data_IF_285472950346
#
_entry.id   IF_285472950346
#
_cell.length_a   1.000
_cell.length_b   1.000
_cell.length_c   1.000
_cell.angle_alpha   90.00
_cell.angle_beta   90.00
_cell.angle_gamma   90.00
#
_symmetry.space_group_name_H-M   'P 1'
#
loop_
_entity.id
_entity.type
_entity.pdbx_description
1 polymer ?
#
# COMPACT_ATOMS: atom_id res chain seq x y z
N UNK A 1 -23.89 15.40 13.80
CA UNK A 1 -22.73 15.18 12.73
C UNK A 1 -22.24 13.74 13.16
N UNK A 2 -22.21 13.20 12.29
CA UNK A 2 -22.02 11.51 12.39
C UNK A 2 -20.13 11.72 12.20
N UNK A 3 -19.50 10.42 12.70
CA UNK A 3 -18.08 10.42 13.30
C UNK A 3 -18.09 8.55 12.89
N UNK A 4 -17.47 8.54 12.15
CA UNK A 4 -16.66 7.06 12.01
C UNK A 4 -15.27 7.35 12.68
N UNK A 5 -14.54 6.00 12.66
CA UNK A 5 -13.80 5.44 13.60
C UNK A 5 -12.66 4.74 13.26
N UNK A 6 -11.53 4.13 13.46
CA UNK A 6 -10.53 2.96 12.86
C UNK A 6 -9.46 3.04 13.57
N UNK A 7 -9.66 2.24 14.55
CA UNK A 7 -7.93 2.11 15.33
C UNK A 7 -6.80 1.48 14.08
N UNK A 8 -5.81 1.57 14.36
CA UNK A 8 -4.77 1.87 13.28
C UNK A 8 -3.83 1.20 14.64
N UNK A 9 -3.52 -0.15 13.72
CA UNK A 9 -2.18 -0.57 14.18
C UNK A 9 -1.13 -1.64 13.57
N UNK A 10 0.02 -1.36 13.75
CA UNK A 10 1.36 -1.97 13.23
C UNK A 10 1.53 -3.50 13.91
N UNK A 11 1.26 -3.99 13.35
CA UNK A 11 1.32 -5.90 13.65
C UNK A 11 0.34 -6.01 14.82
N UNK A 12 0.94 -5.82 16.17
CA UNK A 12 0.15 -5.98 16.78
C UNK A 12 0.30 -4.83 17.59
N UNK A 13 0.75 -3.75 17.93
CA UNK A 13 1.19 -2.42 18.76
C UNK A 13 -0.01 -1.44 17.80
N UNK A 14 -1.14 -1.18 18.76
CA UNK A 14 -1.58 0.00 18.50
C UNK A 14 -0.94 1.34 18.57
N UNK A 15 -0.81 1.93 17.37
CA UNK A 15 -0.49 3.15 16.86
C UNK A 15 -1.22 4.51 17.11
N UNK A 16 -2.43 4.26 16.63
CA UNK A 16 -3.45 5.58 16.72
C UNK A 16 -4.88 5.19 16.51
N UNK A 17 -5.64 6.37 15.78
CA UNK A 17 -6.85 6.21 15.32
C UNK A 17 -7.60 7.28 14.53
N UNK A 18 -8.16 6.93 13.68
CA UNK A 18 -8.16 8.01 12.60
C UNK A 18 -9.34 7.64 12.62
N UNK A 19 -10.09 9.19 11.98
CA UNK A 19 -11.67 9.69 12.56
C UNK A 19 -11.81 10.46 10.93
N UNK A 20 -13.31 10.27 10.59
CA UNK A 20 -14.18 10.72 9.67
C UNK A 20 -15.40 11.15 10.16
N UNK A 21 -15.11 13.26 10.29
CA UNK A 21 -16.55 13.56 10.56
C UNK A 21 -16.10 15.08 9.59
N UNK A 22 -17.79 14.97 8.86
CA UNK A 22 -18.08 15.29 7.58
C UNK A 22 -17.19 15.59 6.61
N UNK A 23 -16.15 16.15 6.08
CA UNK A 23 -15.45 16.19 5.22
C UNK A 23 -13.55 15.80 5.92
N UNK A 24 -13.80 16.09 6.92
CA UNK A 24 -12.14 15.96 7.55
C UNK A 24 -11.95 14.25 7.87
N UNK A 25 -10.73 13.95 7.25
CA UNK A 25 -10.42 12.84 7.88
C UNK A 25 -9.01 12.48 8.34
N UNK A 26 -9.02 12.75 9.87
CA UNK A 26 -7.78 13.36 10.95
C UNK A 26 -7.21 11.55 11.44
N UNK A 27 -5.78 11.23 11.64
CA UNK A 27 -5.19 10.52 12.13
C UNK A 27 -4.73 11.10 13.63
N UNK A 28 -4.45 10.61 14.75
CA UNK A 28 -4.16 11.27 15.75
C UNK A 28 -3.34 9.55 16.62
N UNK A 29 -1.94 9.87 16.65
CA UNK A 29 -1.35 9.05 17.46
C UNK A 29 -2.18 8.70 18.95
N UNK A 30 -1.23 7.32 19.30
CA UNK A 30 -1.77 6.91 20.67
C UNK A 30 -1.06 7.59 21.93
N UNK A 31 -1.59 8.23 22.88
CA UNK A 31 -0.81 8.94 23.98
C UNK A 31 0.15 8.70 24.37
N UNK A 32 -0.03 6.94 24.84
CA UNK A 32 1.49 6.20 25.18
C UNK A 32 2.41 6.37 23.90
N UNK A 33 2.52 6.56 22.87
CA UNK A 33 3.07 6.71 21.26
C UNK A 33 3.58 8.22 21.51
N UNK A 34 3.09 8.69 22.11
CA UNK A 34 3.50 10.16 22.28
C UNK A 34 4.03 10.65 23.00
N UNK A 35 4.12 9.82 24.38
CA UNK A 35 4.69 10.36 25.57
C UNK A 35 5.96 9.32 25.36
N UNK A 36 5.80 8.28 25.11
CA UNK A 36 7.26 7.24 24.72
C UNK A 36 7.70 6.91 23.44
N UNK A 37 7.70 7.68 22.25
CA UNK A 37 7.52 7.34 20.58
C UNK A 37 8.34 5.57 20.67
N UNK A 38 8.15 4.25 20.04
CA UNK A 38 8.36 3.57 19.71
C UNK A 38 9.47 3.64 18.55
N UNK A 39 10.12 2.56 18.98
CA UNK A 39 11.27 2.59 17.65
C UNK A 39 10.70 2.00 15.74
N UNK A 40 9.76 1.26 16.56
CA UNK A 40 8.58 0.85 15.17
C UNK A 40 8.66 2.26 14.66
N UNK A 41 8.71 1.71 13.00
CA UNK A 41 8.48 3.14 11.95
C UNK A 41 7.22 2.61 11.31
N UNK A 42 6.06 3.78 11.23
CA UNK A 42 4.96 3.52 10.63
C UNK A 42 4.79 4.09 9.48
N UNK A 43 5.39 5.14 9.09
CA UNK A 43 5.82 5.99 7.66
C UNK A 43 7.73 6.90 7.93
N UNK A 44 8.55 6.53 6.95
CA UNK A 44 9.46 7.31 6.92
C UNK A 44 9.35 8.63 6.96
N UNK A 45 8.22 8.91 6.09
CA UNK A 45 7.63 10.53 6.08
C UNK A 45 7.26 10.88 7.27
N UNK A 46 7.24 10.30 8.56
CA UNK A 46 6.45 10.38 10.02
C UNK A 46 7.67 10.58 10.80
N UNK A 47 9.06 10.13 10.60
CA UNK A 47 10.07 10.43 11.51
C UNK A 47 10.51 11.51 11.34
N UNK A 48 11.03 12.01 12.78
CA UNK A 48 11.69 13.02 13.38
C UNK A 48 13.04 13.13 13.77
N UNK A 49 13.98 14.00 13.60
CA UNK A 49 15.32 13.60 14.17
C UNK A 49 15.70 12.98 15.48
N UNK A 50 14.78 13.39 16.70
CA UNK A 50 15.13 13.12 17.79
C UNK A 50 13.84 12.21 18.56
N UNK A 51 13.68 11.96 19.78
CA UNK A 51 12.44 11.53 20.29
C UNK A 51 11.58 12.42 20.76
N UNK A 52 12.31 13.57 21.19
CA UNK A 52 11.17 14.99 21.84
C UNK A 52 10.76 15.36 20.66
N UNK A 53 11.23 15.22 19.44
CA UNK A 53 10.66 15.96 18.19
C UNK A 53 9.79 15.31 17.81
N UNK A 54 10.21 13.82 17.76
CA UNK A 54 9.07 12.68 17.16
C UNK A 54 7.40 13.09 18.18
N UNK A 55 7.58 13.11 19.72
CA UNK A 55 6.79 13.01 20.65
C UNK A 55 5.59 14.31 20.18
N UNK A 56 7.17 15.38 19.76
CA UNK A 56 5.99 16.53 19.39
C UNK A 56 5.24 16.66 17.72
N UNK A 57 5.44 15.56 16.99
CA UNK A 57 5.19 15.47 15.69
C UNK A 57 3.75 14.64 15.91
N UNK A 58 4.14 13.56 16.63
CA UNK A 58 2.72 12.78 17.24
C UNK A 58 1.77 13.39 17.98
N UNK A 59 2.08 14.25 19.03
CA UNK A 59 0.94 15.46 19.45
C UNK A 59 0.52 16.64 18.41
N UNK A 60 1.15 16.94 17.51
CA UNK A 60 0.84 18.30 15.99
C UNK A 60 -0.64 17.25 15.58
N UNK A 61 -1.98 17.10 16.38
CA UNK A 61 -3.19 16.52 15.75
C UNK A 61 -3.68 17.49 14.24
N UNK A 62 -3.03 18.18 14.20
CA UNK A 62 -3.15 19.68 12.98
C UNK A 62 -2.40 19.28 11.90
N UNK A 63 -0.93 18.72 11.99
CA UNK A 63 -0.12 18.53 11.09
C UNK A 63 -0.54 18.20 9.99
N UNK A 64 -0.51 18.38 8.82
CA UNK A 64 -0.97 18.17 7.35
C UNK A 64 -0.56 16.80 7.02
N UNK A 65 0.24 15.86 7.22
CA UNK A 65 0.21 14.58 7.55
C UNK A 65 -0.20 13.66 8.03
N UNK A 66 -1.50 14.13 9.28
CA UNK A 66 -2.08 13.20 9.54
C UNK A 66 -3.98 13.90 9.28
N UNK A 67 -4.20 14.92 8.51
CA UNK A 67 -5.26 15.39 8.75
C UNK A 67 -5.31 15.20 6.85
N UNK A 68 -6.58 15.17 6.25
CA UNK A 68 -6.84 15.46 4.72
C UNK A 68 -8.79 16.11 4.64
N UNK A 69 -9.08 16.45 3.75
CA UNK A 69 -10.19 16.99 3.72
C UNK A 69 -11.20 16.63 2.29
N UNK A 70 -12.21 16.86 2.61
CA UNK A 70 -13.16 16.17 1.16
C UNK A 70 -13.52 15.05 1.15
N UNK A 71 -13.34 14.50 2.40
CA UNK A 71 -13.51 13.00 2.43
C UNK A 71 -12.73 11.78 2.38
N UNK A 72 -11.42 12.70 1.51
CA UNK A 72 -10.13 11.91 1.60
C UNK A 72 -9.46 11.63 2.99
N UNK A 73 -8.62 10.55 2.63
CA UNK A 73 -7.66 10.15 4.12
C UNK A 73 -6.43 10.98 4.21
N UNK A 74 -5.68 10.71 4.39
CA UNK A 74 -4.43 11.52 4.98
C UNK A 74 -3.68 10.46 3.85
N UNK A 75 -2.36 11.23 3.26
CA UNK A 75 -1.42 10.79 2.00
C UNK A 75 -1.41 9.05 2.30
N UNK A 76 -0.43 9.05 3.72
CA UNK A 76 -0.10 7.81 3.70
C UNK A 76 -1.29 6.59 3.88
N UNK A 77 -2.58 7.12 4.71
CA UNK A 77 -3.61 5.69 4.40
C UNK A 77 -4.14 5.87 3.12
N UNK A 78 -4.08 7.12 2.07
CA UNK A 78 -4.77 7.14 1.21
C UNK A 78 -4.14 6.08 -0.24
N UNK A 79 -2.43 6.17 0.37
CA UNK A 79 -1.43 4.93 -0.49
C UNK A 79 -1.71 3.52 -0.34
N UNK A 80 -2.47 3.05 0.99
CA UNK A 80 -2.90 2.30 1.43
C UNK A 80 -4.10 1.45 0.75
N UNK A 81 -5.03 2.25 -0.41
CA UNK A 81 -6.17 1.71 -0.87
C UNK A 81 -5.92 1.15 -2.47
N UNK A 82 -6.52 0.03 -2.35
CA UNK A 82 -7.11 -0.87 -3.81
C UNK A 82 -7.42 0.64 -4.92
N UNK A 83 -6.72 0.32 -6.00
CA UNK A 83 -6.60 1.03 -7.65
C UNK A 83 -7.38 0.29 -8.28
N UNK A 84 -7.88 1.44 -9.48
CA UNK A 84 -8.44 0.82 -10.38
C UNK A 84 -9.41 -0.22 -10.22
N UNK A 85 -9.79 -1.62 -11.31
CA UNK A 85 -10.77 -2.41 -11.03
C UNK A 85 -11.09 -3.16 -9.94
N UNK A 86 -9.83 -3.16 -8.90
CA UNK A 86 -9.98 -3.93 -7.53
C UNK A 86 -11.27 -2.78 -6.95
N UNK A 87 -10.40 -1.62 -6.54
CA UNK A 87 -11.14 -0.39 -6.42
C UNK A 87 -12.91 -0.36 -6.40
N UNK A 88 -13.31 -0.60 -7.61
CA UNK A 88 -14.75 -0.68 -7.67
C UNK A 88 -15.07 -2.00 -7.39
N UNK A 89 -14.70 -3.06 -7.66
CA UNK A 89 -15.16 -4.38 -7.44
C UNK A 89 -14.92 -4.59 -5.55
N UNK A 90 -14.11 -3.61 -4.98
CA UNK A 90 -14.40 -3.68 -3.27
C UNK A 90 -15.73 -3.00 -2.14
N UNK A 91 -15.57 -1.66 -3.58
CA UNK A 91 -16.84 -0.47 -3.46
C UNK A 91 -17.99 -0.98 -3.22
N UNK A 92 -18.65 -2.49 -5.21
CA UNK A 92 -19.73 -3.00 -4.83
C UNK A 92 -19.63 -4.04 -3.54
N UNK A 93 -18.99 -4.77 -3.90
CA UNK A 93 -18.93 -5.47 -2.54
C UNK A 93 -19.06 -5.37 -1.41
N UNK A 94 -18.77 -4.19 -0.80
CA UNK A 94 -19.33 -3.36 0.43
C UNK A 94 -20.30 -2.28 0.41
N UNK A 95 -20.88 -2.46 -1.00
CA UNK A 95 -21.80 -1.09 -1.10
C UNK A 95 -21.71 0.10 -0.86
N UNK A 96 -20.89 0.67 -1.20
CA UNK A 96 -20.27 2.17 -1.20
C UNK A 96 -19.86 2.26 -2.42
N UNK A 97 -19.45 4.34 -2.21
CA UNK A 97 -19.04 5.07 -3.17
C UNK A 97 -17.58 4.13 -3.43
N UNK A 98 -17.03 4.26 -4.76
CA UNK A 98 -15.65 4.22 -4.96
C UNK A 98 -14.66 5.35 -4.23
N UNK A 99 -15.56 6.47 -4.13
CA UNK A 99 -14.69 8.00 -3.60
C UNK A 99 -15.24 7.66 -2.01
N UNK A 100 -15.41 7.02 -1.06
CA UNK A 100 -15.47 6.61 -0.35
C UNK A 100 -14.64 5.95 0.13
N UNK A 101 -13.47 6.50 0.35
CA UNK A 101 -11.97 6.07 1.22
C UNK A 101 -11.69 5.63 2.29
N UNK A 102 -12.64 5.71 3.16
CA UNK A 102 -13.31 5.69 4.58
C UNK A 102 -13.91 4.02 4.52
N UNK A 103 -14.67 4.20 4.24
CA UNK A 103 -15.12 3.05 3.77
C UNK A 103 -14.56 1.93 3.53
N UNK A 104 -13.68 2.24 2.32
CA UNK A 104 -12.62 1.00 1.51
C UNK A 104 -11.24 0.88 2.40
N UNK A 105 -10.93 2.04 2.94
CA UNK A 105 -9.63 1.03 4.46
C UNK A 105 -10.48 0.29 5.67
N UNK A 106 -11.44 0.29 5.58
CA UNK A 106 -12.25 -0.23 6.76
C UNK A 106 -12.85 -1.61 6.31
N UNK A 107 -12.90 -1.29 5.04
CA UNK A 107 -13.51 -3.04 3.90
C UNK A 107 -11.77 -3.75 4.12
N UNK A 108 -10.96 -2.88 3.87
CA UNK A 108 -9.37 -3.65 3.38
C UNK A 108 -8.33 -3.60 4.79
N UNK A 109 -9.43 -3.51 5.73
CA UNK A 109 -8.13 -3.13 6.91
C UNK A 109 -7.48 -4.30 7.89
N UNK A 110 -8.31 -5.25 7.09
CA UNK A 110 -7.80 -7.25 7.52
C UNK A 110 -6.77 -7.49 6.55
N UNK A 111 -6.41 -6.88 5.31
CA UNK A 111 -5.27 -6.95 4.98
C UNK A 111 -4.60 -6.31 3.78
N UNK A 112 -4.16 -5.13 4.60
CA UNK A 112 -3.24 -4.39 3.39
C UNK A 112 -2.08 -4.42 3.47
N UNK A 113 -1.31 -3.79 2.75
CA UNK A 113 0.03 -3.96 1.99
C UNK A 113 1.10 -3.59 3.62
N UNK A 114 2.13 -4.28 4.11
CA UNK A 114 2.36 -4.26 5.09
C UNK A 114 1.77 -4.70 6.04
N UNK A 115 2.40 -4.24 7.08
CA UNK A 115 1.99 -4.70 8.44
C UNK A 115 0.60 -3.51 9.28
N UNK A 116 0.40 -2.85 8.82
CA UNK A 116 -1.15 -2.02 8.99
C UNK A 116 -2.56 -2.60 9.10
N UNK A 117 -3.18 -2.62 10.10
CA UNK A 117 -4.40 -2.98 10.39
C UNK A 117 -5.43 -1.77 10.62
N UNK A 118 -6.54 -2.02 9.81
CA UNK A 118 -7.80 -0.62 10.38
C UNK A 118 -8.96 -1.45 10.98
N UNK A 119 -9.39 -1.13 11.94
CA UNK A 119 -10.59 -1.99 12.42
C UNK A 119 -11.40 -0.82 13.27
N UNK A 120 -12.56 -1.22 12.74
CA UNK A 120 -13.72 -0.43 13.20
C UNK A 120 -13.90 -0.21 15.26
N UNK A 121 -13.54 1.03 15.48
CA UNK A 121 -13.82 1.47 16.72
C UNK A 121 -14.57 2.35 17.37
N UNK A 122 -14.67 2.45 18.64
CA UNK A 122 -15.66 2.97 19.53
C UNK A 122 -14.56 4.13 20.40
N UNK A 123 -15.29 4.87 20.91
CA UNK A 123 -14.46 5.88 21.53
C UNK A 123 -15.09 6.76 22.55
N UNK A 124 -15.32 7.47 24.00
CA UNK A 124 -15.82 8.29 24.97
C UNK A 124 -16.24 9.29 23.73
N UNK A 125 -17.11 10.30 24.62
CA UNK A 125 -17.44 11.55 23.87
C UNK A 125 -16.27 13.09 24.39
N UNK A 126 -16.05 12.32 25.72
CA UNK A 126 -15.07 13.14 25.94
C UNK A 126 -13.69 12.96 25.11
N UNK A 127 -13.12 12.01 24.96
CA UNK A 127 -11.92 12.05 24.04
C UNK A 127 -12.22 12.70 22.56
N UNK A 128 -13.52 12.59 22.40
CA UNK A 128 -14.22 12.62 20.69
C UNK A 128 -13.98 14.16 21.20
N UNK A 129 -14.48 14.72 21.88
CA UNK A 129 -14.97 16.41 21.86
C UNK A 129 -13.02 16.95 21.80
N UNK A 130 -12.30 16.31 22.78
CA UNK A 130 -10.86 17.16 22.39
C UNK A 130 -10.14 16.92 21.30
N UNK A 131 -10.14 15.76 20.49
CA UNK A 131 -9.47 14.91 19.06
C UNK A 131 -10.49 16.11 18.13
N UNK A 132 -11.22 16.28 18.01
CA UNK A 132 -12.22 15.99 16.99
C UNK A 132 -12.70 17.74 16.68
N UNK A 133 -13.25 17.81 18.00
CA UNK A 133 -14.17 19.40 17.60
C UNK A 133 -14.06 20.65 18.16
N UNK A 134 -13.02 20.77 18.62
CA UNK A 134 -12.66 21.71 19.21
C UNK A 134 -13.61 23.12 20.07
N UNK A 135 -14.33 21.77 20.90
CA UNK A 135 -15.47 22.44 21.58
C UNK A 135 -16.69 22.90 20.72
N UNK A 136 -17.20 22.17 19.72
CA UNK A 136 -18.48 22.53 18.95
C UNK A 136 -18.78 21.03 18.45
N UNK A 137 -20.43 21.43 18.32
CA UNK A 137 -21.55 20.79 18.46
C UNK A 137 -21.48 18.72 18.63
N UNK A 138 -22.99 18.24 18.89
CA UNK A 138 -23.51 17.17 18.96
C UNK A 138 -22.89 15.77 18.05
N UNK A 139 -21.61 15.17 18.22
CA UNK A 139 -21.23 14.04 17.44
C UNK A 139 -21.63 12.61 18.05
N UNK A 140 -22.76 12.22 17.01
CA UNK A 140 -22.42 10.73 17.23
C UNK A 140 -21.88 10.22 16.43
N UNK A 141 -21.55 8.69 16.82
CA UNK A 141 -20.79 7.79 16.09
C UNK A 141 -21.39 6.89 15.80
N UNK A 142 -21.33 6.46 14.21
CA UNK A 142 -21.61 5.59 13.61
C UNK A 142 -21.15 4.27 13.29
N UNK A 143 -21.44 2.92 13.50
CA UNK A 143 -20.90 1.95 13.37
C UNK A 143 -20.33 2.00 11.65
N UNK A 144 -18.84 1.68 11.76
CA UNK A 144 -18.69 1.14 10.63
C UNK A 144 -18.52 -0.43 10.67
N UNK A 145 -18.60 -1.01 9.49
CA UNK A 145 -19.02 -2.51 9.78
C UNK A 145 -17.43 -2.65 9.04
N UNK A 146 -16.98 -4.41 9.82
CA UNK A 146 -15.62 -4.70 10.06
C UNK A 146 -15.04 -5.10 8.55
N UNK A 147 -13.85 -5.53 8.62
CA UNK A 147 -13.35 -5.71 7.43
C UNK A 147 -13.68 -6.75 6.32
N UNK A 148 -13.57 -6.92 4.84
CA UNK A 148 -14.29 -7.88 4.83
C UNK A 148 -13.33 -9.08 4.29
N UNK A 149 -13.26 -10.21 4.50
CA UNK A 149 -12.93 -11.58 3.72
C UNK A 149 -12.33 -11.06 2.33
N UNK A 150 -12.58 -10.82 1.33
CA UNK A 150 -12.02 -10.36 -0.01
C UNK A 150 -11.77 -8.71 0.26
N UNK A 151 -11.44 -7.99 0.96
CA UNK A 151 -11.25 -6.62 1.65
C UNK A 151 -9.58 -6.81 1.46
N UNK A 152 -9.20 -6.78 0.25
CA UNK A 152 -7.53 -6.72 0.30
C UNK A 152 -7.17 -5.87 -0.36
N UNK A 153 -5.87 -5.16 -0.13
CA UNK A 153 -5.91 -3.66 -0.92
C UNK A 153 -4.04 -4.35 -1.60
N UNK A 154 -4.52 -3.89 -2.60
CA UNK A 154 -2.76 -3.79 -3.84
C UNK A 154 -3.01 -2.81 -4.93
N UNK A 155 -2.42 -1.72 -4.79
CA UNK A 155 -1.61 -1.10 -5.62
C UNK A 155 -2.04 -1.26 -7.17
N UNK A 156 -2.39 -0.28 -8.20
CA UNK A 156 -2.30 -0.72 -9.68
C UNK A 156 -3.95 -1.21 -9.93
N UNK A 157 -3.78 -0.90 -11.10
CA UNK A 157 -4.69 -0.85 -12.48
C UNK A 157 -5.13 -1.93 -12.46
N UNK A 158 -4.76 -2.87 -12.80
CA UNK A 158 -4.78 -4.27 -13.13
C UNK A 158 -5.91 -5.39 -12.68
N UNK A 159 -6.65 -6.09 -13.04
CA UNK A 159 -6.96 -6.61 -12.35
C UNK A 159 -6.65 -8.34 -11.28
N UNK A 160 -6.79 -7.83 -10.02
CA UNK A 160 -5.96 -9.19 -9.28
C UNK A 160 -6.76 -9.63 -7.92
N UNK A 161 -6.34 -10.76 -7.66
CA UNK A 161 -7.16 -11.45 -6.40
C UNK A 161 -6.14 -11.21 -4.97
N UNK A 162 -5.82 -11.57 -4.30
CA UNK A 162 -5.23 -12.21 -2.41
C UNK A 162 -5.92 -13.61 -2.47
N UNK A 163 -5.03 -13.88 -2.39
CA UNK A 163 -5.26 -15.89 -2.44
C UNK A 163 -3.97 -16.26 -1.62
N UNK A 164 -4.17 -17.83 -1.13
CA UNK A 164 -3.91 -18.43 -0.97
C UNK A 164 -3.39 -19.89 -1.15
N UNK A 165 -2.22 -20.31 -1.32
CA UNK A 165 -2.39 -21.97 -1.83
C UNK A 165 -2.73 -22.84 -0.45
N UNK A 166 -3.81 -23.72 -1.16
CA UNK A 166 -4.11 -24.66 0.03
C UNK A 166 -4.89 -25.72 -0.84
N UNK A 167 -3.91 -27.53 -0.40
CA UNK A 167 -4.15 -28.18 -1.00
C UNK A 167 -3.99 -28.36 -2.29
N UNK A 168 -2.79 -27.46 -3.02
CA UNK A 168 -3.00 -27.25 -4.13
C UNK A 168 -3.43 -26.22 -5.05
N UNK A 169 -4.51 -25.60 -4.77
CA UNK A 169 -5.31 -24.54 -5.02
C UNK A 169 -5.01 -23.69 -4.57
N UNK A 170 -5.55 -22.56 -5.05
CA UNK A 170 -5.39 -20.61 -4.76
C UNK A 170 -6.82 -20.50 -4.61
N UNK A 171 -7.07 -20.88 -3.24
CA UNK A 171 -8.19 -19.74 -2.41
C UNK A 171 -8.13 -18.45 -1.92
N UNK A 172 -9.88 -18.18 -1.96
CA UNK A 172 -9.65 -16.67 -1.21
C UNK A 172 -9.69 -16.75 -0.05
N UNK A 173 -9.75 -15.78 1.10
CA UNK A 173 -9.82 -16.11 2.19
C UNK A 173 -11.34 -16.32 2.78
N UNK A 174 -11.44 -16.89 3.49
CA UNK A 174 -12.81 -17.43 3.59
C UNK A 174 -13.45 -16.96 5.53
N UNK A 175 -11.95 -16.21 6.50
CA UNK A 175 -12.31 -15.76 7.57
C UNK A 175 -11.33 -14.42 7.23
N UNK A 176 -12.03 -13.18 8.13
CA UNK A 176 -11.63 -12.05 8.57
C UNK A 176 -10.18 -12.19 9.41
N UNK A 177 -9.16 -11.76 9.45
CA UNK A 177 -8.30 -12.24 9.60
C UNK A 177 -6.86 -12.88 9.27
N UNK A 178 -7.59 -13.96 8.76
CA UNK A 178 -6.68 -14.37 7.76
C UNK A 178 -5.21 -13.40 6.85
N UNK A 179 -4.10 -13.89 6.60
CA UNK A 179 -3.25 -13.25 5.53
C UNK A 179 -3.48 -13.33 4.15
N UNK A 180 -3.67 -12.98 2.97
CA UNK A 180 -3.38 -13.65 1.94
C UNK A 180 -1.56 -13.61 1.73
N UNK A 181 -0.98 -14.74 1.08
CA UNK A 181 0.01 -15.05 1.19
C UNK A 181 0.50 -14.68 -0.36
N UNK A 182 -0.36 -14.65 -1.81
CA UNK A 182 0.00 -14.92 -3.23
C UNK A 182 -1.25 -13.29 -3.58
N UNK A 183 -0.54 -12.58 -4.38
CA UNK A 183 -1.09 -12.00 -5.42
C UNK A 183 -1.29 -12.43 -6.56
N UNK A 184 -2.71 -12.90 -7.00
CA UNK A 184 -2.75 -12.83 -8.28
C UNK A 184 -2.79 -11.91 -9.58
N UNK A 185 -1.98 -11.99 -10.63
CA UNK A 185 -2.30 -10.85 -11.62
C UNK A 185 -3.33 -12.06 -12.59
N UNK A 186 -4.27 -11.16 -13.39
CA UNK A 186 -4.79 -12.10 -13.92
C UNK A 186 -4.84 -11.21 -15.32
N UNK A 187 -4.60 -12.43 -16.25
CA UNK A 187 -5.28 -11.32 -17.69
C UNK A 187 -5.80 -10.48 -17.76
N UNK A 188 -5.32 -9.57 -18.74
CA UNK A 188 -6.30 -8.62 -19.13
C UNK A 188 -6.43 -8.47 -20.19
N UNK A 189 -8.30 -7.66 -20.85
CA UNK A 189 -8.75 -7.65 -22.29
C UNK A 189 -7.88 -6.52 -22.34
N UNK A 190 -7.67 -6.70 -24.17
CA UNK A 190 -6.63 -5.98 -25.15
C UNK A 190 -5.45 -6.00 -25.01
N UNK A 191 -5.08 -6.73 -23.21
CA UNK A 191 -3.57 -7.17 -24.01
C UNK A 191 -2.83 -8.57 -23.72
N UNK A 192 -2.80 -9.33 -24.38
CA UNK A 192 -2.41 -10.79 -24.53
C UNK A 192 -0.90 -10.91 -23.95
N UNK A 193 -1.12 -11.68 -23.49
CA UNK A 193 0.34 -13.01 -22.61
C UNK A 193 0.61 -11.81 -21.61
N UNK A 194 -0.27 -10.92 -20.88
CA UNK A 194 0.48 -10.21 -19.80
C UNK A 194 0.68 -10.72 -18.53
N UNK A 195 0.01 -12.00 -17.87
CA UNK A 195 1.12 -12.55 -17.10
C UNK A 195 2.32 -13.02 -17.29
N UNK A 196 2.22 -13.84 -18.82
CA UNK A 196 3.65 -14.42 -19.21
C UNK A 196 4.78 -12.89 -19.48
N UNK A 197 4.20 -11.76 -19.70
CA UNK A 197 5.30 -10.93 -20.16
C UNK A 197 5.90 -10.31 -19.21
N UNK A 198 5.21 -9.88 -17.48
CA UNK A 198 5.64 -10.02 -16.55
C UNK A 198 6.94 -10.99 -15.86
N UNK A 199 6.24 -12.05 -15.86
CA UNK A 199 7.04 -13.21 -15.45
C UNK A 199 8.56 -13.61 -16.14
N UNK A 200 8.16 -13.25 -17.30
CA UNK A 200 9.77 -12.92 -18.31
C UNK A 200 10.56 -11.27 -17.81
N UNK A 201 10.15 -10.94 -17.57
CA UNK A 201 10.37 -9.29 -17.55
C UNK A 201 11.05 -9.26 -15.66
N UNK A 202 10.45 -10.04 -14.77
CA UNK A 202 11.11 -10.52 -13.85
C UNK A 202 12.18 -11.34 -13.81
N UNK A 203 12.49 -12.44 -14.88
CA UNK A 203 13.10 -13.48 -14.98
C UNK A 203 14.20 -12.59 -15.59
N UNK A 204 14.17 -11.73 -16.49
CA UNK A 204 15.04 -11.16 -16.93
C UNK A 204 16.00 -10.09 -16.22
N UNK A 205 14.94 -9.21 -15.44
CA UNK A 205 15.60 -8.64 -14.18
C UNK A 205 16.55 -8.99 -13.10
N UNK A 206 16.20 -10.81 -12.69
CA UNK A 206 16.53 -11.05 -11.85
C UNK A 206 18.12 -11.96 -12.79
N UNK A 207 18.15 -11.98 -14.20
CA UNK A 207 19.24 -12.57 -14.36
C UNK A 207 20.36 -11.16 -14.49
N UNK A 208 19.67 -9.82 -14.69
CA UNK A 208 20.66 -8.61 -14.72
C UNK A 208 20.89 -8.30 -12.97
N UNK A 209 20.63 -8.95 -12.08
CA UNK A 209 21.13 -9.05 -10.85
C UNK A 209 20.08 -8.01 -10.21
N UNK A 210 19.04 -7.59 -10.44
CA UNK A 210 18.10 -7.46 -9.78
C UNK A 210 17.38 -8.22 -8.50
N UNK A 211 17.08 -7.68 -7.42
CA UNK A 211 17.24 -8.25 -6.10
C UNK A 211 15.40 -8.28 -6.30
N UNK A 212 14.85 -9.28 -6.99
CA UNK A 212 13.39 -9.69 -7.91
C UNK A 212 12.19 -10.79 -6.69
N UNK A 213 11.17 -10.14 -6.63
CA UNK A 213 10.27 -10.66 -5.88
C UNK A 213 9.65 -11.96 -6.64
N UNK A 214 9.49 -13.52 -5.45
CA UNK A 214 8.86 -15.09 -6.04
C UNK A 214 7.91 -14.37 -7.29
N UNK A 215 7.70 -15.39 -8.22
CA UNK A 215 6.51 -15.12 -9.10
C UNK A 215 6.77 -16.25 -9.65
N UNK A 216 5.64 -17.30 -10.21
CA UNK A 216 4.98 -17.95 -11.11
C UNK A 216 4.02 -18.25 -11.72
N UNK A 217 3.84 -18.49 -13.09
CA UNK A 217 2.83 -19.02 -14.02
C UNK A 217 1.83 -19.56 -13.23
N UNK A 218 0.40 -20.43 -13.59
CA UNK A 218 -0.24 -21.22 -12.89
C UNK A 218 -1.59 -20.68 -13.47
N UNK A 219 -2.01 -22.01 -13.84
CA UNK A 219 -3.25 -21.89 -14.38
C UNK A 219 -4.20 -21.61 -13.72
N UNK A 220 -5.02 -20.93 -14.42
CA UNK A 220 -6.45 -19.81 -14.22
C UNK A 220 -7.36 -21.15 -13.48
N UNK A 221 -7.57 -22.33 -13.66
CA UNK A 221 -8.26 -23.42 -13.25
C UNK A 221 -7.87 -23.71 -11.92
N UNK A 222 -6.75 -23.81 -11.02
CA UNK A 222 -5.96 -23.92 -10.27
C UNK A 222 -6.57 -22.75 -8.98
N UNK A 223 -7.33 -21.43 -9.57
CA UNK A 223 -7.96 -20.78 -8.71
C UNK A 223 -9.55 -21.06 -8.17
N UNK A 224 -9.52 -21.45 -6.51
CA UNK A 224 -10.73 -21.54 -6.20
C UNK A 224 -11.29 -20.30 -5.40
N UNK A 225 -11.67 -19.59 -5.99
CA UNK A 225 -11.84 -18.01 -5.66
C UNK A 225 -13.05 -17.32 -6.51
N UNK A 226 -14.36 -16.99 -6.31
CA UNK A 226 -14.91 -16.30 -6.91
C UNK A 226 -14.75 -14.67 -6.99
N UNK A 227 -14.76 -14.37 -8.19
CA UNK A 227 -14.53 -13.19 -8.74
C UNK A 227 -15.29 -12.55 -10.10
N UNK A 228 -15.72 -11.22 -10.05
CA UNK A 228 -16.83 -10.52 -10.95
C UNK A 228 -15.86 -9.85 -12.21
N UNK A 229 -14.40 -10.74 -12.62
CA UNK A 229 -13.80 -10.22 -13.77
C UNK A 229 -13.92 -10.72 -14.58
N UNK A 230 -14.34 -9.97 -16.04
CA UNK A 230 -14.64 -10.52 -17.44
C UNK A 230 -12.87 -10.79 -17.68
N UNK A 231 -13.21 -11.93 -18.15
CA UNK A 231 -11.08 -12.82 -18.22
C UNK A 231 -10.98 -12.52 -20.08
N UNK A 232 -10.27 -12.12 -20.44
CA UNK A 232 -9.88 -12.75 -22.06
C UNK A 232 -9.59 -14.69 -21.98
N UNK A 233 -10.06 -14.91 -22.94
CA UNK A 233 -9.83 -16.58 -22.50
C UNK A 233 -8.20 -17.09 -22.85
N UNK A 234 -7.40 -17.01 -21.98
CA UNK A 234 -5.79 -17.21 -21.81
C UNK A 234 -5.76 -17.72 -20.22
N UNK A 235 -4.98 -19.46 -20.51
CA UNK A 235 -4.89 -20.20 -19.70
C UNK A 235 -4.71 -19.98 -18.33
N UNK A 236 -3.28 -18.84 -18.02
CA UNK A 236 -2.35 -18.79 -16.75
C UNK A 236 -2.71 -17.23 -16.35
N UNK A 237 -2.57 -17.49 -14.84
CA UNK A 237 -2.20 -16.25 -14.28
C UNK A 237 -0.80 -16.52 -13.75
N UNK A 238 -0.16 -14.83 -13.38
CA UNK A 238 0.74 -14.66 -12.33
C UNK A 238 0.66 -14.83 -10.84
N UNK A 239 0.72 -15.54 -10.25
CA UNK A 239 1.19 -15.76 -8.83
C UNK A 239 2.10 -15.40 -8.31
N UNK A 240 2.04 -14.33 -7.48
CA UNK A 240 3.44 -12.99 -7.16
C UNK A 240 3.18 -13.56 -5.27
N UNK A 241 4.19 -14.05 -4.68
CA UNK A 241 4.32 -14.22 -3.74
C UNK A 241 4.41 -12.71 -3.17
N UNK A 242 3.90 -12.46 -2.02
CA UNK A 242 4.21 -11.74 -0.93
C UNK A 242 5.26 -11.79 0.07
N UNK A 243 5.89 -11.17 -0.15
CA UNK A 243 7.31 -10.61 0.58
C UNK A 243 6.66 -9.98 1.98
N UNK A 244 6.04 -9.12 1.98
CA UNK A 244 5.24 -8.73 3.25
C UNK A 244 4.74 -9.63 4.39
N UNK A 245 4.52 -10.87 4.05
CA UNK A 245 4.04 -11.99 4.61
C UNK A 245 5.08 -12.84 4.75
N UNK A 246 5.19 -13.92 6.13
CA UNK A 246 5.77 -14.29 6.78
C UNK A 246 4.95 -15.82 7.36
N UNK A 247 4.38 -16.31 7.04
CA UNK A 247 3.38 -17.69 7.68
C UNK A 247 2.24 -16.78 7.96
N UNK A 248 1.84 -16.34 9.06
CA UNK A 248 1.00 -15.28 9.90
C UNK A 248 1.63 -14.25 10.30
N UNK A 249 3.05 -14.32 10.22
CA UNK A 249 3.66 -12.80 10.35
C UNK A 249 3.26 -11.84 9.43
N UNK A 250 2.83 -10.45 9.75
CA UNK A 250 3.15 -9.59 8.24
C UNK A 250 4.01 -8.49 8.92
N UNK A 251 4.76 -8.84 7.83
CA UNK A 251 6.25 -7.75 7.10
C UNK A 251 5.75 -6.41 7.14
N UNK A 252 5.80 -5.49 8.01
CA UNK A 252 5.92 -3.58 7.82
C UNK A 252 6.64 -3.44 6.18
N UNK A 253 5.58 -2.75 5.22
CA UNK A 253 5.83 -2.50 3.81
C UNK A 253 5.19 -1.00 3.81
N UNK A 254 5.89 -0.26 2.95
CA UNK A 254 5.92 0.97 2.48
C UNK A 254 6.32 1.19 1.35
N UNK A 255 5.04 1.93 0.10
CA UNK A 255 5.92 2.55 -0.87
C UNK A 255 6.16 3.51 -0.99
N UNK A 256 7.20 4.01 -2.06
CA UNK A 256 8.47 5.65 -1.95
C UNK A 256 7.31 6.76 -2.04
N UNK A 257 5.87 6.75 -2.69
CA UNK A 257 5.08 7.58 -2.53
C UNK A 257 4.66 8.07 -0.90
N UNK A 258 4.13 6.82 -0.10
CA UNK A 258 4.36 7.09 1.09
C UNK A 258 5.45 7.50 1.88
N UNK A 259 6.78 7.22 1.48
CA UNK A 259 7.94 7.51 2.63
C UNK A 259 8.42 9.11 1.69
N UNK A 260 8.12 9.34 0.78
CA UNK A 260 7.87 10.75 0.39
C UNK A 260 6.51 11.81 0.38
N UNK A 261 5.81 11.22 1.47
CA UNK A 261 4.57 11.68 1.15
C UNK A 261 3.50 12.66 0.19
N UNK A 262 3.60 11.74 -0.80
CA UNK A 262 3.14 12.01 -2.29
C UNK A 262 1.76 11.27 -1.92
N UNK A 263 0.63 12.29 -2.78
CA UNK A 263 -0.52 11.62 -2.60
C UNK A 263 -0.68 10.59 -3.71
N UNK A 264 -1.58 9.95 -4.01
CA UNK A 264 -1.31 8.46 -5.07
C UNK A 264 -1.84 8.94 -6.60
N UNK A 265 -2.62 9.90 -6.47
CA UNK A 265 -3.20 10.33 -7.53
C UNK A 265 -1.22 11.36 -8.50
N UNK A 266 -0.67 11.55 -7.12
CA UNK A 266 0.52 11.87 -8.55
C UNK A 266 1.72 10.91 -7.94
N UNK A 267 1.60 10.09 -8.28
CA UNK A 267 2.13 8.96 -8.08
C UNK A 267 3.56 8.87 -9.42
N UNK A 268 3.45 9.69 -10.67
CA UNK A 268 4.41 10.54 -10.87
C UNK A 268 5.25 11.65 -10.70
N UNK A 269 4.52 12.26 -9.32
CA UNK A 269 4.81 13.70 -9.29
C UNK A 269 6.12 13.86 -8.41
N UNK A 270 7.31 13.09 -8.49
CA UNK A 270 8.75 13.46 -7.70
C UNK A 270 9.66 13.06 -8.86
N UNK A 271 10.89 12.58 -8.82
CA UNK A 271 12.00 11.87 -9.26
C UNK A 271 13.32 10.72 -8.58
N UNK A 272 13.34 9.83 -9.66
CA UNK A 272 14.55 9.11 -9.13
C UNK A 272 15.45 9.10 -7.88
N UNK A 273 16.12 11.01 -8.33
CA UNK A 273 16.74 11.56 -7.45
C UNK A 273 16.12 11.41 -5.67
N UNK A 274 15.22 11.67 -5.89
CA UNK A 274 14.10 12.12 -4.48
C UNK A 274 14.51 11.11 -3.90
N UNK A 275 14.07 9.93 -4.23
CA UNK A 275 14.12 8.63 -3.58
C UNK A 275 15.84 7.69 -2.96
N UNK A 276 16.27 8.29 -4.19
CA UNK A 276 17.92 8.18 -3.97
C UNK A 276 18.17 8.44 -2.56
N UNK A 277 17.68 10.41 -2.64
CA UNK A 277 18.32 10.89 -1.35
C UNK A 277 17.51 10.40 -0.09
N UNK A 278 16.09 9.92 -0.18
CA UNK A 278 15.55 9.18 1.15
C UNK A 278 16.29 8.09 1.58
N UNK A 279 16.67 7.18 0.34
CA UNK A 279 17.84 6.24 0.68
C UNK A 279 18.80 6.65 1.56
N UNK A 280 19.29 7.33 1.14
CA UNK A 280 21.01 7.85 1.66
C UNK A 280 20.62 8.34 3.15
N UNK A 281 19.09 8.86 3.41
CA UNK A 281 18.78 9.15 5.20
C UNK A 281 18.67 8.27 6.08
N UNK A 282 19.21 6.96 5.79
CA UNK A 282 18.77 5.92 6.34
C UNK A 282 20.05 5.20 6.26
N UNK A 283 20.73 5.02 7.42
CA UNK A 283 22.37 3.92 7.36
C UNK A 283 22.39 2.57 6.55
N UNK A 284 20.42 1.77 6.97
CA UNK A 284 19.95 0.44 6.87
C UNK A 284 19.77 0.39 5.23
N UNK A 285 19.61 1.58 4.60
CA UNK A 285 19.31 1.52 3.12
C UNK A 285 20.77 1.79 2.22
N UNK A 286 21.08 3.45 2.69
CA UNK A 286 22.22 3.94 2.08
C UNK A 286 22.67 3.79 0.55
N UNK A 287 24.11 3.12 0.43
CA UNK A 287 24.55 3.11 -0.81
C UNK A 287 23.71 2.15 -1.22
N UNK A 288 23.98 0.94 -0.79
CA UNK A 288 23.58 -0.05 -1.71
C UNK A 288 22.14 -0.51 -2.21
N UNK A 289 21.52 0.30 -1.28
CA UNK A 289 19.70 0.72 -2.15
C UNK A 289 19.74 1.71 -3.13
N UNK A 290 20.94 2.69 -3.13
CA UNK A 290 20.90 3.24 -4.41
C UNK A 290 21.20 2.86 -5.44
N UNK A 291 22.80 1.73 -5.18
CA UNK A 291 23.05 1.24 -6.21
C UNK A 291 21.89 -0.14 -7.06
N UNK A 292 21.07 -0.52 -6.04
CA UNK A 292 19.85 -1.43 -6.79
C UNK A 292 19.15 -0.26 -7.10
N UNK A 293 18.59 0.82 -6.81
CA UNK A 293 17.78 1.49 -7.41
C UNK A 293 17.89 1.78 -8.58
N UNK A 294 19.75 2.01 -9.27
CA UNK A 294 20.17 1.96 -10.43
C UNK A 294 20.07 1.14 -11.28
N UNK A 295 20.64 -0.09 -10.88
CA UNK A 295 19.84 -1.35 -11.76
C UNK A 295 18.71 -1.40 -11.89
N UNK A 296 17.69 -1.43 -11.13
CA UNK A 296 16.44 -1.13 -11.39
C UNK A 296 16.00 -0.22 -12.31
N UNK A 297 16.66 0.89 -12.49
CA UNK A 297 16.29 1.87 -13.39
C UNK A 297 17.03 1.04 -15.02
N UNK A 298 18.10 0.57 -14.99
CA UNK A 298 19.06 0.33 -16.48
C UNK A 298 18.09 -0.58 -16.68
N UNK A 299 17.48 -1.74 -16.06
CA UNK A 299 16.84 -2.88 -16.29
C UNK A 299 15.42 -2.40 -16.57
N UNK A 300 14.59 -1.60 -16.18
CA UNK A 300 13.17 -0.79 -16.68
C UNK A 300 13.77 -0.19 -18.23
N UNK A 301 14.79 0.78 -18.40
CA UNK A 301 14.85 1.11 -19.80
C UNK A 301 14.89 0.10 -20.56
N UNK A 302 15.87 -0.85 -20.32
CA UNK A 302 15.75 -1.99 -21.44
C UNK A 302 14.79 -2.73 -21.49
N UNK A 303 14.14 -3.02 -20.71
CA UNK A 303 12.66 -3.29 -20.73
C UNK A 303 11.68 -2.40 -21.37
N UNK A 304 12.27 -1.34 -21.54
CA UNK A 304 10.96 -0.51 -22.04
C UNK A 304 9.75 -0.27 -21.25
N UNK A 305 10.14 -0.08 -19.65
CA UNK A 305 9.04 0.31 -19.04
C UNK A 305 8.97 1.42 -18.35
N UNK A 306 7.47 1.75 -18.67
CA UNK A 306 7.74 3.57 -18.59
C UNK A 306 6.71 3.24 -17.57
N UNK A 307 6.67 2.83 -16.52
CA UNK A 307 4.90 2.69 -15.69
C UNK A 307 6.39 2.55 -14.36
N UNK A 308 7.40 2.14 -14.26
CA UNK A 308 8.45 1.95 -13.08
C UNK A 308 8.14 3.90 -11.88
N UNK A 309 6.46 3.93 -11.49
CA UNK A 309 6.42 5.02 -10.83
C UNK A 309 6.59 4.77 -8.97
N UNK A 310 6.64 5.66 -8.40
CA UNK A 310 7.01 5.89 -6.95
C UNK A 310 6.37 4.64 -6.18
N UNK A 311 4.88 4.37 -6.61
CA UNK A 311 4.78 3.12 -5.74
C UNK A 311 4.89 1.45 -6.10
N UNK A 312 5.58 1.61 -7.44
CA UNK A 312 6.55 0.43 -7.48
C UNK A 312 7.86 0.17 -6.93
N UNK A 313 8.50 0.83 -6.32
CA UNK A 313 9.16 0.69 -5.16
C UNK A 313 9.13 1.24 -3.96
N UNK A 314 9.70 0.12 -2.91
CA UNK A 314 9.11 0.47 -1.52
C UNK A 314 10.31 -0.16 -0.79
N UNK A 315 9.68 -0.34 0.65
CA UNK A 315 10.57 -0.71 1.61
C UNK A 315 10.01 -1.63 2.59
N UNK A 316 10.90 -2.10 3.32
CA UNK A 316 10.54 -3.23 4.39
C UNK A 316 10.53 -3.34 5.69
N UNK A 317 10.00 -3.54 6.53
CA UNK A 317 10.82 -3.38 7.92
C UNK A 317 10.88 -4.97 8.88
N UNK A 318 11.54 -5.17 8.18
CA UNK A 318 11.65 -7.53 9.23
C UNK A 318 11.74 -7.11 10.30
N UNK A 319 12.76 -6.16 11.09
CA UNK A 319 12.46 -5.99 12.46
C UNK A 319 11.54 -4.94 13.30
N UNK A 320 10.81 -4.63 12.57
CA UNK A 320 9.72 -3.06 12.70
C UNK A 320 10.38 -1.97 12.70
N UNK A 321 11.64 -1.72 12.75
CA UNK A 321 12.54 -0.65 13.16
C UNK A 321 13.80 -0.44 11.66
N UNK A 322 14.13 -1.00 10.59
CA UNK A 322 15.30 -0.59 10.30
C UNK A 322 14.55 -0.92 8.98
N UNK A 323 14.42 0.21 7.75
CA UNK A 323 13.82 0.37 6.46
C UNK A 323 15.10 -0.50 5.85
N UNK A 324 14.77 -1.86 4.71
CA UNK A 324 15.66 -2.45 3.91
C UNK A 324 14.64 -1.76 2.46
N UNK A 325 15.69 -2.04 1.63
CA UNK A 325 14.45 -1.47 0.17
C UNK A 325 13.97 -3.44 -0.39
N UNK A 326 12.21 -2.98 -0.86
CA UNK A 326 12.03 -4.22 -0.82
C UNK A 326 12.01 -4.96 -2.51
N UNK A 327 12.31 -5.90 -2.78
CA UNK A 327 12.82 -6.91 -3.85
C UNK A 327 11.70 -6.58 -4.77
N UNK A 328 11.95 -5.91 -5.91
CA UNK A 328 11.54 -5.41 -7.26
C UNK A 328 10.53 -6.35 -7.31
N UNK A 329 9.25 -5.68 -8.01
CA UNK A 329 7.81 -5.93 -8.48
C UNK A 329 7.24 -5.11 -9.13
N UNK A 330 6.67 -5.45 -9.81
CA UNK A 330 5.74 -4.86 -11.11
C UNK A 330 6.65 -4.35 -12.17
N UNK A 331 7.78 -5.05 -12.84
CA UNK A 331 8.52 -4.79 -13.24
C UNK A 331 7.92 -5.32 -15.13
N UNK A 332 7.31 -5.14 -15.96
CA UNK A 332 7.16 -5.27 -17.30
C UNK A 332 7.62 -4.91 -18.67
N UNK A 333 7.81 -5.10 -18.85
CA UNK A 333 8.58 -4.76 -21.07
C UNK A 333 7.29 -4.52 -21.48
N UNK A 334 6.54 -2.97 -21.15
CA UNK A 334 5.37 -2.66 -21.52
C UNK A 334 5.77 -2.78 -23.72
N UNK A 335 7.02 -1.82 -23.61
CA UNK A 335 7.46 -1.91 -24.97
C UNK A 335 7.50 -3.26 -25.90
N UNK A 336 7.35 -4.38 -25.65
CA UNK A 336 7.10 -5.45 -26.60
C UNK A 336 5.75 -5.15 -26.80
N UNK A 337 4.96 -5.02 -26.30
CA UNK A 337 3.13 -4.83 -26.67
C UNK A 337 2.52 -3.27 -27.51
N UNK A 338 3.34 -2.54 -26.94
CA UNK A 338 2.56 -1.10 -27.18
C UNK A 338 3.17 -0.25 -27.83
N UNK A 339 4.72 -0.10 -28.00
CA UNK A 339 5.85 0.46 -28.25
C UNK A 339 5.86 2.17 -27.39
N UNK A 340 6.88 1.78 -26.49
CA UNK A 340 7.05 2.51 -25.16
C UNK A 340 7.99 3.53 -25.19
N UNK A 341 8.20 4.77 -24.96
CA UNK A 341 8.88 5.59 -24.62
C UNK A 341 9.28 6.36 -23.38
N UNK A 342 10.69 6.59 -23.08
CA UNK A 342 11.02 7.21 -21.30
C UNK A 342 10.77 6.40 -20.64
N UNK A 343 10.75 7.63 -19.05
CA UNK A 343 11.09 6.88 -18.08
C UNK A 343 9.26 7.32 -17.13
N UNK A 344 8.62 6.55 -16.16
CA UNK A 344 7.57 7.11 -15.19
C UNK A 344 8.13 8.26 -14.77
N UNK A 345 9.30 8.61 -14.30
CA UNK A 345 9.96 9.61 -13.53
C UNK A 345 10.99 10.36 -13.91
N UNK A 346 11.35 11.58 -13.93
CA UNK A 346 12.51 12.10 -14.09
C UNK A 346 13.88 11.52 -13.13
N UNK A 347 14.88 11.60 -14.06
CA UNK A 347 15.96 10.98 -12.88
C UNK A 347 16.38 12.76 -12.05
N UNK A 348 15.95 13.67 -12.02
CA UNK A 348 16.29 14.68 -11.77
C UNK A 348 14.95 15.65 -11.61
N UNK A 349 14.48 15.99 -10.07
CA UNK A 349 13.53 17.17 -10.53
C UNK A 349 13.50 18.20 -11.73
N UNK A 350 12.56 17.99 -12.39
CA UNK A 350 12.78 19.15 -13.50
C UNK A 350 12.51 20.44 -12.81
N UNK A 351 13.11 21.57 -13.52
CA UNK A 351 12.92 23.26 -12.67
C UNK A 351 11.59 23.80 -13.17
N UNK A 352 11.24 24.32 -12.20
CA UNK A 352 9.34 24.79 -12.14
C UNK A 352 9.61 26.00 -13.23
#
# INVERSE_FOLDING_TARGET
MNVKILDIALGTQPFGKLFQFADLCRFVAEPALVASPPAQVLSLSMLAADGAAQSALWSDVRNPLFNAQGGRLPAFFQNLLPEGVLRTHIAQLRGCREDDHFELLAACGGDLPGAVSARPATVDRATLQRLVTQDQDALEMTVTALPMPQGISVSGVQPKLGLRLQGGRYVARTRAGSSTRVIAKLPVAGRPHMPQLEMLSLDLARAAGVDTCEARLAPLSAIDAEHSYALPDEPEFLAVTRFDRDGARRIHFEDFAQVLAVDPQHKYGSSYLAMALAMQAFASLGEAAVLELVRRLVVNDLLGNPDAHLKNFGVLYADGIAPRLAPAYDIVAYDAMQGADGHALPLVPQPP
#
